data_IF_135556610370
#
_entry.id   IF_135556610370
#
_cell.length_a   1.000
_cell.length_b   1.000
_cell.length_c   1.000
_cell.angle_alpha   90.00
_cell.angle_beta   90.00
_cell.angle_gamma   90.00
#
_symmetry.space_group_name_H-M   'P 1'
#
loop_
_entity.id
_entity.type
_entity.pdbx_description
1 polymer ?
#
# COMPACT_ATOMS: atom_id res chain seq x y z
N UNK A 1 -10.03 26.51 -6.64
CA UNK A 1 -9.03 26.67 -5.22
C UNK A 1 -7.69 27.71 -5.90
N UNK A 2 -7.70 29.08 -4.96
CA UNK A 2 -6.19 29.77 -5.66
C UNK A 2 -5.06 29.12 -5.08
N UNK A 3 -4.09 29.33 -6.15
CA UNK A 3 -2.85 28.56 -5.99
C UNK A 3 -2.39 29.03 -4.58
N UNK A 4 -2.15 30.25 -4.42
CA UNK A 4 -1.87 30.78 -2.74
C UNK A 4 -2.13 30.08 -2.10
N UNK A 5 -3.63 29.03 -1.90
CA UNK A 5 -3.93 28.37 -0.64
C UNK A 5 -3.57 26.93 -0.85
N UNK A 6 -3.25 26.34 -2.01
CA UNK A 6 -3.18 24.79 -2.82
C UNK A 6 -1.32 25.27 -1.85
N UNK A 7 -0.59 26.01 -1.95
CA UNK A 7 0.87 25.79 -1.76
C UNK A 7 0.89 26.13 -0.44
N UNK A 8 0.15 26.56 0.48
CA UNK A 8 0.72 27.17 2.08
C UNK A 8 1.11 26.05 2.85
N UNK A 9 0.98 24.88 2.53
CA UNK A 9 1.30 23.85 3.56
C UNK A 9 2.43 23.20 2.67
N UNK A 10 2.76 23.30 1.99
CA UNK A 10 4.00 22.85 1.12
C UNK A 10 5.16 23.04 2.09
N UNK A 11 5.87 22.20 2.95
CA UNK A 11 7.32 22.59 3.18
C UNK A 11 8.33 22.44 2.79
N UNK A 12 8.44 22.29 1.00
CA UNK A 12 9.61 22.71 0.44
C UNK A 12 9.71 23.32 -0.27
N UNK A 13 8.77 24.26 -0.50
CA UNK A 13 8.19 25.88 -1.14
C UNK A 13 9.90 26.64 -0.83
N UNK A 14 10.54 26.93 -1.65
CA UNK A 14 11.61 28.12 -1.82
C UNK A 14 10.93 29.17 -2.07
N UNK A 15 10.24 29.65 -3.04
CA UNK A 15 10.13 31.05 -3.83
C UNK A 15 8.69 30.88 -4.89
N UNK A 16 8.38 31.73 -4.73
CA UNK A 16 6.89 32.13 -6.23
C UNK A 16 7.38 33.05 -6.99
N UNK A 17 6.66 33.16 -8.46
CA UNK A 17 6.87 33.92 -9.69
C UNK A 17 5.59 34.26 -10.50
N UNK A 18 5.00 35.12 -10.21
CA UNK A 18 3.97 35.50 -11.08
C UNK A 18 2.19 35.82 -10.00
N UNK A 19 1.55 35.90 -10.52
CA UNK A 19 0.07 36.09 -9.74
C UNK A 19 -0.07 34.42 -8.74
N UNK A 20 -0.26 34.52 -7.91
CA UNK A 20 -0.43 33.78 -6.89
C UNK A 20 -1.83 33.70 -6.53
N UNK A 21 -2.76 34.41 -7.21
CA UNK A 21 -4.16 34.46 -7.01
C UNK A 21 -5.59 33.95 -7.85
N UNK A 22 -4.13 33.12 -8.70
CA UNK A 22 -4.80 32.57 -9.62
C UNK A 22 -5.70 31.55 -9.54
N UNK A 23 -6.80 30.94 -10.25
CA UNK A 23 -7.51 29.97 -9.36
C UNK A 23 -7.02 28.77 -10.40
N UNK A 24 -6.98 27.28 -9.23
CA UNK A 24 -6.66 26.38 -10.07
C UNK A 24 -8.20 25.22 -10.19
N UNK A 25 -8.13 25.09 -11.22
CA UNK A 25 -9.36 23.93 -11.24
C UNK A 25 -9.27 21.94 -11.77
N UNK A 26 -7.88 22.42 -11.96
CA UNK A 26 -7.57 20.77 -11.60
C UNK A 26 -5.57 20.60 -11.98
N UNK A 27 -5.25 19.39 -11.45
CA UNK A 27 -4.28 18.91 -11.11
C UNK A 27 -3.51 18.34 -12.42
N UNK A 28 -2.36 17.94 -12.97
CA UNK A 28 -1.83 17.82 -14.10
C UNK A 28 -0.68 17.36 -14.09
N UNK A 29 -0.48 15.61 -14.49
CA UNK A 29 0.54 15.37 -14.69
C UNK A 29 1.39 14.78 -15.88
N UNK A 30 0.14 15.11 -16.82
CA UNK A 30 0.39 14.41 -18.04
C UNK A 30 0.53 15.61 -19.26
N UNK A 31 1.40 16.26 -19.27
CA UNK A 31 1.37 17.38 -20.42
C UNK A 31 0.62 17.40 -22.08
N UNK A 32 0.71 16.37 -22.21
CA UNK A 32 -0.47 15.92 -23.63
C UNK A 32 -2.05 16.11 -23.60
N UNK A 33 -2.50 16.43 -22.07
CA UNK A 33 -3.73 16.25 -21.81
C UNK A 33 -4.50 17.90 -21.83
N UNK A 34 -5.34 17.86 -22.25
CA UNK A 34 -5.86 19.24 -22.16
C UNK A 34 -6.77 19.43 -21.20
N UNK A 35 -6.47 20.21 -20.02
CA UNK A 35 -6.31 20.08 -18.65
C UNK A 35 -7.03 21.92 -18.55
N UNK A 36 -7.70 22.49 -17.77
CA UNK A 36 -8.33 24.04 -18.15
C UNK A 36 -8.04 24.33 -16.82
N UNK A 37 -7.44 25.41 -16.37
CA UNK A 37 -7.18 25.94 -15.33
C UNK A 37 -6.24 25.30 -14.46
N UNK A 38 -5.46 24.31 -15.55
CA UNK A 38 -4.37 23.05 -14.41
C UNK A 38 -3.47 23.84 -13.72
N UNK A 39 -2.85 22.98 -12.91
CA UNK A 39 -1.31 22.72 -12.38
C UNK A 39 -0.84 22.00 -12.91
N UNK A 40 0.53 21.91 -13.64
CA UNK A 40 1.16 21.27 -14.04
C UNK A 40 2.43 21.31 -13.36
N UNK A 41 2.81 19.42 -12.69
CA UNK A 41 3.99 19.59 -12.01
C UNK A 41 5.69 19.24 -12.81
N UNK A 42 6.41 19.86 -12.98
CA UNK A 42 7.50 19.95 -13.32
C UNK A 42 8.96 18.93 -12.27
N UNK A 43 9.38 17.98 -12.73
CA UNK A 43 10.65 17.49 -11.60
C UNK A 43 11.19 16.33 -12.68
N UNK A 44 12.45 16.26 -12.08
CA UNK A 44 13.36 15.27 -12.48
C UNK A 44 13.15 14.03 -12.71
N UNK A 45 13.00 13.34 -13.53
CA UNK A 45 12.84 11.83 -13.13
C UNK A 45 14.22 11.05 -13.83
N UNK A 46 14.04 9.93 -13.65
CA UNK A 46 15.15 8.83 -13.53
C UNK A 46 15.79 9.26 -15.24
N UNK A 47 14.96 9.25 -16.33
CA UNK A 47 15.34 9.08 -17.95
C UNK A 47 14.76 10.30 -18.23
N UNK A 48 13.88 11.58 -17.71
CA UNK A 48 13.24 12.45 -18.75
C UNK A 48 13.01 13.76 -17.35
N UNK A 49 13.25 14.76 -18.25
CA UNK A 49 13.17 16.06 -17.28
C UNK A 49 11.43 16.74 -17.82
N UNK A 50 10.78 16.93 -16.62
CA UNK A 50 9.49 17.66 -16.87
C UNK A 50 9.22 18.62 -17.24
N UNK A 51 10.44 19.46 -16.87
CA UNK A 51 10.05 20.80 -17.16
C UNK A 51 10.33 21.06 -18.75
N UNK A 52 11.07 20.36 -19.99
CA UNK A 52 10.12 20.99 -21.08
C UNK A 52 9.57 20.45 -21.97
N UNK A 53 8.76 19.71 -20.69
CA UNK A 53 6.91 19.62 -20.95
C UNK A 53 6.22 20.62 -20.96
N UNK A 54 6.99 21.64 -19.94
CA UNK A 54 6.09 22.82 -19.33
C UNK A 54 5.02 24.08 -20.65
N UNK A 55 6.02 24.05 -21.30
CA UNK A 55 5.05 25.23 -22.70
C UNK A 55 4.00 24.13 -23.28
N UNK A 56 4.48 22.86 -23.13
CA UNK A 56 3.15 21.99 -23.72
C UNK A 56 1.60 21.71 -22.84
N UNK A 57 2.00 21.87 -21.47
CA UNK A 57 0.97 21.81 -20.48
C UNK A 57 0.59 23.52 -20.67
N UNK A 58 1.16 24.57 -20.39
CA UNK A 58 0.50 25.87 -20.71
C UNK A 58 -0.21 25.35 -21.84
N UNK A 59 0.07 25.32 -23.39
CA UNK A 59 -1.10 25.63 -24.58
C UNK A 59 -2.07 24.79 -24.38
N UNK A 60 -2.16 23.27 -23.74
CA UNK A 60 -2.79 22.44 -23.43
C UNK A 60 -3.81 22.97 -21.54
N UNK A 61 -3.63 24.10 -21.67
CA UNK A 61 -4.46 25.27 -20.65
C UNK A 61 -4.34 25.17 -19.24
N UNK A 62 -3.20 24.47 -18.62
CA UNK A 62 -1.77 24.93 -17.82
C UNK A 62 -1.83 26.15 -17.19
N UNK A 63 -2.24 26.70 -16.73
CA UNK A 63 -2.32 27.87 -15.94
C UNK A 63 -1.38 28.26 -14.39
N UNK A 64 -0.84 27.34 -14.15
CA UNK A 64 0.49 27.11 -12.92
C UNK A 64 1.36 26.11 -13.30
N UNK A 65 2.60 26.75 -13.01
CA UNK A 65 3.69 25.27 -12.69
C UNK A 65 4.14 25.06 -11.05
N UNK A 66 4.72 24.32 -11.05
CA UNK A 66 5.40 23.38 -9.54
C UNK A 66 6.99 22.92 -10.36
N UNK A 67 7.84 23.49 -10.21
CA UNK A 67 9.15 23.54 -10.80
C UNK A 67 10.05 23.52 -9.83
N UNK A 68 11.37 22.59 -10.10
CA UNK A 68 12.59 22.61 -9.35
C UNK A 68 13.43 23.91 -10.02
N UNK A 69 13.19 24.30 -10.67
CA UNK A 69 13.69 25.57 -11.22
C UNK A 69 12.94 26.24 -12.74
N UNK A 70 13.24 27.63 -12.31
CA UNK A 70 12.08 28.70 -13.13
C UNK A 70 12.72 28.03 -14.36
N UNK A 71 11.20 28.52 -15.06
CA UNK A 71 11.42 28.50 -16.59
C UNK A 71 10.96 30.13 -16.93
N UNK A 72 12.03 30.92 -17.81
CA UNK A 72 11.90 32.01 -17.97
C UNK A 72 11.39 32.18 -19.87
N UNK A 73 10.92 30.83 -20.15
CA UNK A 73 10.08 30.95 -21.42
C UNK A 73 8.70 30.84 -21.10
N UNK A 74 7.97 30.48 -20.17
CA UNK A 74 7.09 30.23 -19.81
C UNK A 74 6.04 31.36 -19.03
N UNK A 75 5.15 31.99 -19.48
CA UNK A 75 4.84 33.04 -18.52
C UNK A 75 3.45 32.82 -17.82
N UNK A 76 3.88 32.04 -16.86
CA UNK A 76 2.20 31.66 -16.42
C UNK A 76 3.03 31.65 -14.88
N UNK A 77 2.46 31.82 -13.14
CA UNK A 77 2.90 31.44 -12.22
C UNK A 77 3.18 29.96 -11.91
N UNK A 78 4.82 30.69 -11.45
CA UNK A 78 5.75 29.78 -10.93
C UNK A 78 5.57 29.06 -9.56
N UNK A 79 5.59 27.88 -8.47
CA UNK A 79 6.11 27.58 -7.33
C UNK A 79 7.47 27.03 -7.63
N UNK A 80 8.50 26.98 -7.06
CA UNK A 80 9.80 26.72 -7.15
C UNK A 80 10.11 26.41 -5.68
N UNK A 81 10.42 24.60 -5.68
CA UNK A 81 10.40 23.52 -4.65
C UNK A 81 11.38 23.07 -4.62
N UNK A 82 12.00 22.11 -3.64
CA UNK A 82 13.10 21.64 -3.40
C UNK A 82 12.92 20.25 -3.98
N UNK A 83 11.51 19.72 -4.01
CA UNK A 83 11.26 18.44 -4.24
C UNK A 83 9.83 18.49 -4.63
N UNK A 84 9.96 18.07 -6.03
CA UNK A 84 8.91 18.28 -6.88
C UNK A 84 7.79 17.33 -6.55
N UNK A 85 8.40 16.34 -6.47
CA UNK A 85 7.38 14.78 -5.99
C UNK A 85 6.57 14.80 -4.93
N UNK A 86 7.00 15.49 -3.44
CA UNK A 86 6.72 15.43 -2.37
C UNK A 86 5.68 16.71 -2.18
N UNK A 87 6.55 17.92 -3.47
CA UNK A 87 4.99 18.92 -3.42
C UNK A 87 3.88 18.54 -3.67
N UNK A 88 3.83 18.05 -5.05
CA UNK A 88 2.68 17.12 -5.71
C UNK A 88 2.39 16.88 -4.53
N UNK A 89 2.41 15.46 -3.92
CA UNK A 89 1.44 15.03 -2.72
C UNK A 89 0.63 15.93 -1.86
N UNK A 90 2.08 17.08 -1.05
CA UNK A 90 0.72 18.29 -0.43
C UNK A 90 -0.11 18.77 -0.67
N UNK A 91 0.59 19.11 -2.54
CA UNK A 91 -0.67 20.02 -3.35
C UNK A 91 -2.12 19.30 -3.52
N UNK A 92 -1.78 18.03 -3.98
CA UNK A 92 -3.25 17.03 -4.26
C UNK A 92 -3.89 16.79 -2.76
N UNK A 93 -3.37 16.43 -1.59
CA UNK A 93 -3.85 16.69 -0.62
C UNK A 93 -4.70 17.48 -0.55
N UNK A 94 -3.78 19.26 -0.20
CA UNK A 94 -4.57 20.32 -0.17
C UNK A 94 -6.33 20.50 -1.38
N UNK A 95 -6.01 20.32 -2.12
CA UNK A 95 -6.54 20.12 -3.32
C UNK A 95 -8.01 19.63 -3.65
N UNK A 96 -8.00 18.38 -2.57
CA UNK A 96 -8.56 17.72 -2.26
C UNK A 96 -9.60 18.03 -1.11
N UNK A 97 -8.60 18.74 -0.10
CA UNK A 97 -9.30 19.26 0.87
C UNK A 97 -9.20 18.00 2.20
N UNK A 98 -7.86 17.47 2.31
CA UNK A 98 -7.29 16.36 2.95
C UNK A 98 -8.33 15.44 3.03
N UNK A 99 -8.50 14.15 2.41
CA UNK A 99 -8.99 13.50 2.71
C UNK A 99 -8.53 12.29 3.48
N UNK A 100 -7.18 11.91 3.58
CA UNK A 100 -6.12 11.42 4.41
C UNK A 100 -6.78 11.64 5.74
N UNK A 101 -6.70 13.12 6.63
CA UNK A 101 -7.12 13.23 7.68
C UNK A 101 -8.73 13.13 8.06
N UNK A 102 -9.43 12.76 7.45
CA UNK A 102 -10.99 12.17 7.48
C UNK A 102 -10.72 10.53 7.87
N UNK A 103 -10.05 10.11 7.91
CA UNK A 103 -10.17 8.54 7.87
C UNK A 103 -9.02 8.07 8.38
N UNK A 104 -9.38 6.97 9.06
CA UNK A 104 -8.04 6.49 9.92
C UNK A 104 -7.25 5.20 8.56
N UNK A 105 -6.17 4.66 8.97
CA UNK A 105 -5.10 4.45 7.87
C UNK A 105 -4.24 3.13 8.46
N UNK A 106 -4.57 2.06 7.49
CA UNK A 106 -3.76 0.87 8.18
C UNK A 106 -2.94 0.96 6.87
N UNK A 107 -1.29 1.16 6.76
CA UNK A 107 -0.09 1.12 5.87
C UNK A 107 0.49 -0.46 6.17
N UNK A 108 0.33 -1.32 5.01
CA UNK A 108 0.87 -2.43 5.06
C UNK A 108 2.25 -2.69 4.15
N UNK A 109 3.68 -2.45 4.56
CA UNK A 109 4.53 -3.08 3.63
C UNK A 109 5.48 -4.06 4.02
N UNK A 110 6.39 -4.36 3.41
CA UNK A 110 7.06 -5.72 3.06
C UNK A 110 7.18 -6.45 1.61
N UNK A 111 7.65 -7.14 1.35
CA UNK A 111 8.29 -8.04 0.38
C UNK A 111 7.19 -8.46 0.26
N UNK A 112 6.69 -9.41 0.41
CA UNK A 112 5.27 -10.32 0.21
C UNK A 112 4.03 -10.44 1.21
N UNK A 113 2.71 -10.56 1.24
CA UNK A 113 1.80 -11.04 2.07
C UNK A 113 1.16 -9.10 2.48
N UNK A 114 1.62 -8.32 1.35
CA UNK A 114 0.76 -7.28 1.52
C UNK A 114 -0.68 -7.24 1.27
N UNK A 115 -0.83 -7.87 -0.32
CA UNK A 115 -2.12 -8.13 -0.48
C UNK A 115 -3.22 -9.15 0.49
N UNK A 116 -2.80 -10.06 0.49
CA UNK A 116 -3.47 -10.63 1.64
C UNK A 116 -3.51 -10.21 2.81
N UNK A 117 -2.79 -9.47 3.31
CA UNK A 117 -2.95 -8.94 4.97
C UNK A 117 -4.09 -7.96 5.06
N UNK A 118 -3.54 -7.25 3.43
CA UNK A 118 -4.92 -6.07 3.22
C UNK A 118 -6.29 -6.63 3.34
N UNK A 119 -6.85 -7.28 2.94
CA UNK A 119 -8.12 -8.15 2.58
C UNK A 119 -8.51 -8.57 3.96
N UNK A 120 -7.05 -9.31 4.78
CA UNK A 120 -7.61 -10.10 6.33
C UNK A 120 -8.03 -8.57 6.78
N UNK A 121 -7.28 -7.36 6.98
CA UNK A 121 -7.41 -6.47 7.58
C UNK A 121 -9.04 -5.94 7.22
N UNK A 122 -9.17 -5.53 5.81
CA UNK A 122 -10.16 -5.34 5.44
C UNK A 122 -11.96 -5.81 5.94
N UNK A 123 -11.77 -7.18 5.98
CA UNK A 123 -12.59 -8.51 6.79
C UNK A 123 -12.60 -8.02 7.86
N UNK A 124 -12.04 -8.21 8.76
CA UNK A 124 -11.32 -7.66 10.29
C UNK A 124 -12.32 -6.81 10.59
N UNK A 125 -12.03 -5.49 10.12
CA UNK A 125 -12.49 -4.06 10.44
C UNK A 125 -14.01 -4.15 10.38
N UNK A 126 -14.25 -4.79 9.00
CA UNK A 126 -15.42 -4.88 8.47
C UNK A 126 -16.92 -5.62 8.93
N UNK A 127 -16.00 -6.66 10.43
CA UNK A 127 -16.90 -7.31 11.13
C UNK A 127 -17.05 -6.55 12.50
N UNK A 128 -16.31 -5.53 12.72
CA UNK A 128 -16.27 -5.00 13.25
C UNK A 128 -17.68 -3.61 13.60
N UNK A 129 -17.55 -4.15 12.65
CA UNK A 129 -18.87 -3.06 11.81
C UNK A 129 -18.16 -1.33 10.96
N UNK A 130 -17.19 -1.24 11.12
CA UNK A 130 -16.38 0.05 10.43
C UNK A 130 -16.58 -0.20 8.40
N UNK A 131 -16.96 0.95 7.64
CA UNK A 131 -17.29 0.82 6.47
C UNK A 131 -15.38 0.79 5.73
N UNK A 132 -15.12 0.08 4.99
CA UNK A 132 -13.85 0.33 4.59
C UNK A 132 -13.33 0.49 3.19
N UNK A 133 -12.07 0.70 3.29
CA UNK A 133 -11.60 0.83 1.71
C UNK A 133 -10.44 0.40 1.25
N UNK A 134 -10.06 -0.20 0.40
CA UNK A 134 -8.59 -0.76 0.69
C UNK A 134 -7.99 0.32 -0.62
N UNK A 135 -6.78 0.31 -0.83
CA UNK A 135 -5.71 0.65 -1.82
C UNK A 135 -4.90 -0.70 -1.81
N UNK A 136 -4.26 -1.15 -3.08
CA UNK A 136 -3.76 -1.92 -3.25
C UNK A 136 -3.53 -2.82 -5.12
N UNK A 137 -2.96 -3.51 -5.23
CA UNK A 137 -2.20 -4.49 -6.45
C UNK A 137 -3.45 -5.22 -7.17
N UNK A 138 -4.50 -5.34 -6.46
CA UNK A 138 -5.87 -5.83 -7.40
C UNK A 138 -6.74 -4.25 -7.27
N UNK A 139 -6.29 -3.32 -7.09
CA UNK A 139 -6.92 -2.54 -7.88
C UNK A 139 -7.72 -2.02 -6.14
N UNK A 140 -8.31 -0.48 -6.02
CA UNK A 140 -8.69 0.09 -5.17
C UNK A 140 -10.43 -0.74 -4.80
N UNK A 141 -10.69 -0.62 -3.79
CA UNK A 141 -12.15 -0.54 -2.88
C UNK A 141 -12.48 0.46 -2.40
N UNK A 142 -14.53 0.65 -2.22
CA UNK A 142 -14.77 1.33 -1.32
C UNK A 142 -16.21 0.20 -1.16
N UNK A 143 -16.15 -0.26 -0.08
CA UNK A 143 -16.73 -1.28 0.18
C UNK A 143 -16.89 -2.26 -0.52
N UNK A 144 -17.85 -2.98 -1.80
CA UNK A 144 -17.58 -3.69 -2.24
C UNK A 144 -17.64 -3.36 -3.94
N UNK A 145 -17.51 -1.55 -4.09
CA UNK A 145 -17.20 -0.88 -5.53
C UNK A 145 -15.36 -1.55 -5.51
N UNK A 146 -15.13 -1.86 -6.72
CA UNK A 146 -13.84 -2.49 -7.13
C UNK A 146 -13.74 -0.84 -8.28
N UNK A 147 -12.44 -0.40 -8.16
CA UNK A 147 -11.53 0.77 -8.86
C UNK A 147 -10.31 0.30 -9.63
N UNK A 148 -10.13 0.16 -11.04
CA UNK A 148 -8.81 -0.44 -11.82
C UNK A 148 -8.00 0.77 -11.22
N UNK A 149 -6.79 0.12 -10.81
CA UNK A 149 -5.40 0.46 -10.23
C UNK A 149 -4.77 -0.40 -11.19
N UNK A 150 -3.64 0.54 -11.31
CA UNK A 150 -2.46 0.32 -12.42
C UNK A 150 -1.14 0.17 -11.74
N UNK A 151 -1.05 0.83 -10.75
CA UNK A 151 -0.31 0.57 -9.54
C UNK A 151 -0.65 0.00 -7.65
N UNK A 152 0.46 -0.77 -7.38
CA UNK A 152 0.18 -0.87 -5.73
C UNK A 152 -0.20 0.14 -4.96
N UNK A 153 -0.01 1.28 -5.17
CA UNK A 153 0.22 2.40 -4.08
C UNK A 153 0.23 3.72 -5.68
N UNK A 154 -0.72 4.20 -5.77
CA UNK A 154 -1.40 5.18 -6.73
C UNK A 154 -0.46 6.21 -6.50
N UNK A 155 0.30 7.14 -7.82
CA UNK A 155 0.21 8.43 -7.73
C UNK A 155 -0.58 9.41 -7.44
N UNK A 156 0.20 10.49 -6.55
CA UNK A 156 -0.60 11.55 -5.60
C UNK A 156 -1.83 11.87 -6.03
N UNK A 157 -2.18 12.07 -7.64
CA UNK A 157 -3.69 12.88 -8.07
C UNK A 157 -4.48 11.71 -7.89
N UNK A 158 -4.40 10.26 -8.51
CA UNK A 158 -5.12 9.17 -8.68
C UNK A 158 -5.40 9.48 -7.00
N UNK A 159 -4.33 9.25 -6.04
CA UNK A 159 -4.59 8.10 -4.52
C UNK A 159 -5.41 9.76 -3.86
N UNK A 160 -5.54 11.09 -3.97
CA UNK A 160 -6.18 11.88 -3.28
C UNK A 160 -7.94 11.61 -4.18
N UNK A 161 -7.78 11.71 -5.14
CA UNK A 161 -8.85 11.51 -6.10
C UNK A 161 -9.87 10.10 -5.54
N UNK A 162 -9.20 9.20 -5.48
CA UNK A 162 -9.45 7.84 -4.71
C UNK A 162 -10.27 8.01 -3.26
N UNK A 163 -9.09 8.43 -2.48
CA UNK A 163 -9.03 9.25 -1.18
C UNK A 163 -10.72 9.61 -0.79
N UNK A 164 -10.85 10.92 -2.09
CA UNK A 164 -12.28 11.84 -1.62
C UNK A 164 -13.45 11.35 -1.96
N UNK A 165 -13.02 10.30 -2.93
CA UNK A 165 -14.55 9.34 -3.10
C UNK A 165 -14.99 8.38 -1.66
N UNK A 166 -13.96 7.86 -1.31
CA UNK A 166 -14.29 6.87 -0.17
C UNK A 166 -14.44 8.01 1.27
N UNK A 167 -14.05 9.32 1.28
CA UNK A 167 -14.82 10.39 2.30
C UNK A 167 -16.49 10.25 1.80
N UNK A 168 -16.55 10.54 0.90
CA UNK A 168 -17.73 11.27 0.13
C UNK A 168 -18.82 9.47 0.78
N UNK A 169 -18.42 8.46 0.12
CA UNK A 169 -18.93 7.19 0.46
C UNK A 169 -19.11 6.90 2.40
N UNK A 170 -18.26 7.76 2.67
CA UNK A 170 -18.33 7.71 4.36
C UNK A 170 -17.43 6.43 4.80
N UNK A 171 -16.61 5.93 4.47
CA UNK A 171 -15.23 5.19 4.90
C UNK A 171 -15.03 5.65 5.92
N UNK A 172 -14.28 4.53 6.93
CA UNK A 172 -14.20 5.26 8.31
C UNK A 172 -12.54 4.95 8.78
N UNK A 173 -12.04 3.51 7.91
CA UNK A 173 -11.23 2.64 7.97
C UNK A 173 -10.09 2.18 6.15
N UNK A 174 -9.56 2.82 5.75
CA UNK A 174 -8.51 2.18 4.71
C UNK A 174 -7.38 1.79 4.55
N UNK A 175 -7.50 0.52 4.47
CA UNK A 175 -6.30 -0.56 4.63
C UNK A 175 -5.29 -0.49 3.14
N UNK A 176 -4.14 0.14 3.39
CA UNK A 176 -3.29 0.35 2.21
C UNK A 176 -2.34 -0.33 2.22
N UNK A 177 -1.96 -1.26 0.51
CA UNK A 177 -0.34 -1.65 0.88
C UNK A 177 0.36 -0.36 0.35
N UNK A 178 1.32 -0.41 1.21
CA UNK A 178 2.57 0.56 1.01
C UNK A 178 3.85 -0.41 0.40
N UNK A 179 3.59 0.16 -1.02
CA UNK A 179 5.13 0.06 -1.89
C UNK A 179 6.51 0.69 -1.57
N UNK A 180 7.62 -0.10 -1.19
CA UNK A 180 8.61 0.49 -1.10
C UNK A 180 8.81 1.68 -2.15
N UNK A 181 8.64 1.62 -3.67
CA UNK A 181 8.49 2.83 -4.54
C UNK A 181 7.96 3.96 -4.28
N UNK A 182 6.84 3.88 -3.51
CA UNK A 182 5.45 4.97 -3.32
C UNK A 182 6.39 5.77 -2.18
N UNK A 183 7.09 4.88 -1.82
CA UNK A 183 7.96 5.26 -0.16
C UNK A 183 9.14 6.71 -0.46
N UNK A 184 9.63 6.15 -1.40
CA UNK A 184 11.17 6.42 -1.80
C UNK A 184 10.58 7.52 -3.22
N UNK A 185 9.64 7.58 -3.60
CA UNK A 185 8.81 8.45 -4.34
C UNK A 185 8.02 9.57 -4.28
N UNK A 186 7.96 9.48 -2.69
CA UNK A 186 7.30 10.52 -1.71
C UNK A 186 5.44 10.82 -2.11
N UNK A 187 5.19 9.55 -2.77
CA UNK A 187 3.76 9.27 -3.39
C UNK A 187 3.08 9.85 -2.27
N UNK A 188 3.41 9.57 -0.82
CA UNK A 188 2.66 9.33 0.64
C UNK A 188 2.82 10.53 1.47
N UNK A 189 3.82 11.41 1.32
CA UNK A 189 3.90 12.28 1.83
C UNK A 189 2.60 13.31 2.58
N UNK A 190 2.63 13.73 3.88
CA UNK A 190 2.01 13.85 4.31
C UNK A 190 0.69 12.73 4.80
N UNK A 191 0.78 12.28 4.66
CA UNK A 191 -0.50 11.12 5.26
C UNK A 191 0.42 10.67 6.69
N UNK A 192 -0.45 10.58 6.99
CA UNK A 192 -0.33 9.47 8.45
C UNK A 192 -1.15 8.24 8.81
N UNK A 193 -0.75 7.26 9.57
CA UNK A 193 -1.13 6.05 9.62
C UNK A 193 -0.91 5.97 10.59
N UNK A 194 -2.70 5.31 11.29
CA UNK A 194 -2.70 4.87 12.71
C UNK A 194 -1.76 3.65 12.84
N UNK A 195 -1.48 2.32 11.96
CA UNK A 195 -0.90 1.50 12.21
C UNK A 195 0.22 1.18 10.78
N UNK A 196 0.94 0.82 11.00
CA UNK A 196 2.05 0.64 10.11
C UNK A 196 2.39 -1.07 10.64
N UNK A 197 2.37 -1.60 9.48
CA UNK A 197 2.30 -3.45 9.12
C UNK A 197 3.51 -3.67 8.52
N UNK A 198 5.03 -4.17 8.92
CA UNK A 198 5.83 -5.04 8.39
C UNK A 198 5.86 -6.63 8.23
N UNK A 199 5.82 -6.75 6.90
CA UNK A 199 5.36 -8.49 6.82
C UNK A 199 6.38 -8.81 6.84
N UNK A 200 7.57 -8.88 5.83
CA UNK A 200 8.54 -9.13 5.52
C UNK A 200 9.70 -8.77 4.86
N UNK A 201 11.27 -8.60 4.54
CA UNK A 201 12.00 -8.31 3.42
C UNK A 201 13.01 -10.14 2.61
N UNK A 202 12.51 -9.57 1.19
CA UNK A 202 12.82 -10.50 0.55
C UNK A 202 13.68 -9.75 -0.96
N UNK A 203 14.60 -11.10 -1.37
CA UNK A 203 15.04 -9.97 -2.29
C UNK A 203 13.87 -9.97 -3.30
N UNK A 204 13.93 -8.51 -4.07
CA UNK A 204 13.02 -8.28 -5.12
C UNK A 204 13.54 -6.22 -5.42
N UNK A 205 12.87 -5.44 -6.45
CA UNK A 205 13.66 -4.66 -6.84
C UNK A 205 14.95 -3.91 -6.73
N UNK A 206 15.84 -5.19 -6.90
CA UNK A 206 16.77 -4.37 -6.26
C UNK A 206 17.70 -3.77 -8.36
N UNK A 207 16.73 -3.93 -9.54
CA UNK A 207 16.87 -3.30 -10.26
C UNK A 207 16.82 -2.13 -10.39
N UNK A 208 15.55 -1.55 -8.87
CA UNK A 208 15.39 0.13 -8.74
C UNK A 208 16.36 0.48 -7.93
N UNK A 209 16.65 -0.40 -6.25
CA UNK A 209 17.18 0.04 -4.87
C UNK A 209 18.60 -0.18 -4.86
N UNK A 210 19.55 -1.28 -6.08
CA UNK A 210 20.81 -1.39 -6.28
C UNK A 210 20.48 -2.35 -5.49
N UNK A 211 20.77 -2.08 -3.91
CA UNK A 211 20.79 -3.30 -2.90
C UNK A 211 19.67 -3.80 -2.05
N UNK A 212 20.05 -5.06 -1.37
CA UNK A 212 18.75 -4.83 -0.08
C UNK A 212 19.03 -4.28 0.93
N UNK A 213 20.10 -3.27 0.91
CA UNK A 213 20.07 -2.80 2.29
C UNK A 213 19.21 -1.60 1.75
N UNK A 214 19.43 -0.64 0.86
CA UNK A 214 18.80 0.65 0.38
C UNK A 214 16.98 0.11 0.32
N UNK A 215 16.90 -1.61 -0.05
CA UNK A 215 15.32 -1.74 -0.25
C UNK A 215 14.85 -1.69 1.02
N UNK A 216 15.73 -2.15 2.34
CA UNK A 216 15.13 -2.27 4.12
C UNK A 216 15.21 -0.59 4.62
N UNK A 217 16.01 -0.09 3.98
CA UNK A 217 15.90 1.04 4.70
C UNK A 217 14.93 1.94 3.84
N UNK A 218 15.00 2.10 3.11
CA UNK A 218 13.31 2.72 2.58
C UNK A 218 11.99 2.48 3.27
N UNK A 219 12.06 0.68 3.37
CA UNK A 219 10.42 0.12 4.16
C UNK A 219 10.64 0.93 5.65
N UNK A 220 11.72 1.06 6.46
CA UNK A 220 12.38 0.78 7.56
C UNK A 220 11.80 3.06 7.95
N UNK A 221 12.00 3.41 7.17
CA UNK A 221 11.47 4.69 6.83
C UNK A 221 10.07 5.13 7.39
N UNK A 222 9.33 4.24 6.74
CA UNK A 222 7.80 4.74 7.15
C UNK A 222 7.08 4.56 8.40
N UNK A 223 8.41 3.55 9.30
CA UNK A 223 8.00 3.59 10.84
C UNK A 223 9.01 4.76 11.65
N UNK A 224 9.84 5.04 10.76
CA UNK A 224 11.08 5.78 12.04
C UNK A 224 10.71 7.17 11.49
N UNK A 225 9.92 7.97 10.17
CA UNK A 225 9.59 9.31 9.85
C UNK A 225 8.30 10.07 10.49
N UNK A 226 7.57 9.24 10.98
CA UNK A 226 6.55 9.57 11.83
C UNK A 226 5.29 9.67 10.96
N UNK A 227 5.61 8.58 10.58
CA UNK A 227 4.49 8.25 8.99
C UNK A 227 3.53 7.14 9.59
N UNK A 228 3.71 6.65 10.39
CA UNK A 228 3.12 5.28 11.43
C UNK A 228 3.33 5.73 12.79
N UNK A 229 1.62 5.70 13.45
CA UNK A 229 1.96 6.06 14.78
C UNK A 229 2.31 4.76 15.84
N UNK A 230 1.84 3.21 15.28
CA UNK A 230 1.79 2.08 15.83
C UNK A 230 2.83 1.68 14.73
N UNK A 231 3.09 0.50 15.25
CA UNK A 231 3.55 -0.63 13.94
C UNK A 231 2.70 -2.43 14.62
N UNK A 232 2.88 -2.99 13.89
CA UNK A 232 2.91 -4.21 13.89
C UNK A 232 4.08 -4.81 12.82
N UNK A 233 5.16 -5.70 13.57
CA UNK A 233 6.11 -5.88 13.13
C UNK A 233 6.51 -7.64 13.36
N UNK A 234 6.47 -8.09 12.00
CA UNK A 234 7.05 -9.44 11.93
C UNK A 234 8.36 -10.00 13.01
N UNK A 235 8.44 -10.38 13.99
CA UNK A 235 9.25 -10.70 14.90
C UNK A 235 10.41 -11.91 14.08
N UNK A 236 9.28 -12.74 13.23
CA UNK A 236 10.98 -13.75 12.76
C UNK A 236 11.18 -13.43 11.07
N UNK A 237 10.70 -12.17 10.64
CA UNK A 237 11.75 -11.72 9.62
C UNK A 237 13.69 -11.79 10.09
N UNK A 238 14.08 -11.85 9.58
CA UNK A 238 15.74 -11.44 9.43
C UNK A 238 16.06 -10.38 9.90
N UNK A 239 15.18 -9.49 9.86
CA UNK A 239 15.84 -7.87 9.70
C UNK A 239 14.35 -7.02 10.94
N UNK A 240 13.98 -8.10 11.57
CA UNK A 240 13.09 -7.70 12.41
C UNK A 240 13.45 -7.04 13.76
N UNK A 241 15.18 -7.69 14.18
CA UNK A 241 15.78 -7.22 15.27
C UNK A 241 17.05 -5.56 14.95
N UNK A 242 16.96 -5.64 13.59
CA UNK A 242 17.23 -4.39 13.32
C UNK A 242 16.30 -3.05 13.08
N UNK A 243 14.76 -3.52 12.74
CA UNK A 243 13.61 -2.49 12.61
C UNK A 243 13.39 -2.21 14.15
N UNK A 244 13.46 -3.37 14.89
CA UNK A 244 12.85 -2.98 16.70
C UNK A 244 13.66 -2.29 17.20
N UNK A 245 15.02 -1.87 16.63
CA UNK A 245 16.13 -1.45 17.48
C UNK A 245 15.57 0.43 16.93
N UNK A 246 15.35 0.30 15.98
CA UNK A 246 15.05 1.78 15.42
C UNK A 246 13.92 2.52 15.61
N UNK A 247 12.94 1.41 15.97
CA UNK A 247 11.62 1.96 15.89
C UNK A 247 11.21 2.37 17.21
N UNK A 248 10.92 3.69 17.45
CA UNK A 248 10.52 4.34 18.78
C UNK A 248 8.96 4.48 19.28
N UNK A 249 8.01 4.51 18.16
CA UNK A 249 6.52 3.98 18.83
C UNK A 249 6.19 3.11 18.94
N UNK A 250 4.77 3.30 19.64
CA UNK A 250 4.48 1.96 20.13
C UNK A 250 4.15 1.02 19.15
N UNK A 251 4.52 -0.15 19.51
CA UNK A 251 4.54 -1.69 18.40
C UNK A 251 4.03 -2.64 19.72
N UNK A 252 3.49 -3.61 18.62
CA UNK A 252 3.06 -5.16 19.13
C UNK A 252 3.90 -6.29 17.75
N UNK A 253 4.70 -6.79 18.42
CA UNK A 253 5.34 -8.46 17.21
C UNK A 253 4.08 -9.05 17.65
N UNK A 254 4.23 -10.09 16.37
CA UNK A 254 4.08 -11.37 15.83
C UNK A 254 4.71 -12.16 15.52
N UNK A 255 4.59 -13.10 15.43
CA UNK A 255 5.40 -14.77 14.99
C UNK A 255 5.05 -16.04 15.58
N UNK A 256 5.91 -16.69 14.76
CA UNK A 256 5.78 -18.66 14.95
C UNK A 256 6.30 -18.52 15.98
N UNK A 257 7.84 -18.38 15.23
CA UNK A 257 9.19 -19.07 16.19
C UNK A 257 9.42 -18.34 17.01
N UNK A 258 9.85 -16.91 17.19
CA UNK A 258 10.66 -16.33 17.94
C UNK A 258 9.28 -15.46 18.84
N UNK A 259 9.85 -15.09 20.30
CA UNK A 259 9.16 -14.67 21.29
C UNK A 259 8.43 -13.29 21.10
N UNK A 260 6.88 -13.21 20.63
CA UNK A 260 6.17 -11.96 19.78
C UNK A 260 5.07 -12.15 20.92
N UNK A 261 4.33 -10.76 21.07
CA UNK A 261 3.23 -10.34 21.48
C UNK A 261 1.95 -11.25 20.96
N UNK A 262 1.89 -11.37 19.73
CA UNK A 262 1.32 -11.79 19.23
C UNK A 262 1.47 -13.20 18.47
N UNK A 263 1.10 -14.53 18.84
CA UNK A 263 1.63 -15.64 18.38
C UNK A 263 0.93 -17.18 17.86
N UNK A 264 0.80 -18.08 16.82
CA UNK A 264 0.30 -19.00 16.20
C UNK A 264 1.16 -20.43 16.99
N UNK A 265 0.07 -21.22 17.35
CA UNK A 265 0.45 -22.43 18.15
C UNK A 265 -0.24 -23.48 17.56
N UNK A 266 -0.04 -24.50 17.71
CA UNK A 266 -0.88 -25.83 17.29
C UNK A 266 -1.36 -25.62 15.89
N UNK A 267 -0.70 -24.85 15.02
CA UNK A 267 -0.84 -25.01 13.31
C UNK A 267 -1.65 -26.30 12.59
N UNK A 268 -1.87 -26.86 12.28
CA UNK A 268 -2.66 -27.46 10.81
C UNK A 268 -3.12 -27.26 10.16
N UNK A 269 -2.18 -27.95 8.75
CA UNK A 269 -2.63 -27.21 7.20
C UNK A 269 -2.95 -28.28 6.95
N UNK A 270 -4.01 -27.92 6.19
CA UNK A 270 -5.05 -28.53 5.11
C UNK A 270 -5.10 -28.19 3.98
N UNK A 271 -5.65 -28.96 2.66
CA UNK A 271 -6.12 -28.75 1.31
C UNK A 271 -7.04 -27.13 1.42
N UNK A 272 -7.79 -27.50 2.44
CA UNK A 272 -8.90 -26.65 2.48
C UNK A 272 -8.83 -25.35 3.44
N UNK A 273 -7.88 -25.27 4.11
CA UNK A 273 -7.14 -23.93 5.11
C UNK A 273 -6.14 -24.50 6.00
N UNK A 274 -5.95 -23.52 6.76
CA UNK A 274 -5.38 -24.06 7.83
C UNK A 274 -6.26 -23.48 9.26
N UNK A 275 -6.26 -23.99 10.11
CA UNK A 275 -6.29 -24.41 11.62
C UNK A 275 -5.17 -24.03 12.48
N UNK A 276 -5.49 -22.88 14.01
CA UNK A 276 -4.29 -22.80 14.54
C UNK A 276 -4.74 -22.01 16.09
N UNK A 277 -4.42 -22.00 17.36
CA UNK A 277 -4.67 -21.00 18.26
C UNK A 277 -3.62 -19.98 18.03
N UNK A 278 -4.50 -18.74 18.12
CA UNK A 278 -3.82 -17.24 17.96
C UNK A 278 -4.13 -16.61 19.11
N UNK A 279 -2.92 -16.72 19.91
CA UNK A 279 -2.02 -15.82 21.33
C UNK A 279 -2.03 -14.73 21.31
N UNK A 280 -2.19 -14.13 22.23
CA UNK A 280 -1.62 -13.00 22.93
C UNK A 280 -0.72 -13.20 24.12
N UNK A 281 0.15 -12.14 24.37
CA UNK A 281 1.38 -12.73 25.38
C UNK A 281 0.28 -12.78 26.83
N UNK A 282 0.09 -13.74 27.53
CA UNK A 282 -0.29 -13.42 28.80
C UNK A 282 -1.86 -13.45 28.84
N UNK A 283 -2.68 -13.97 27.82
CA UNK A 283 -4.03 -14.03 27.87
C UNK A 283 -4.54 -15.11 27.24
N UNK A 284 -5.69 -15.39 26.81
CA UNK A 284 -6.25 -16.58 26.29
C UNK A 284 -6.03 -16.48 25.15
N UNK A 285 -5.94 -18.27 24.81
CA UNK A 285 -5.99 -18.58 23.21
C UNK A 285 -7.36 -18.43 22.19
N UNK A 286 -7.46 -17.79 20.83
CA UNK A 286 -8.67 -17.84 20.03
C UNK A 286 -8.03 -18.76 19.16
N UNK A 287 -9.25 -19.71 18.92
CA UNK A 287 -9.17 -20.81 17.32
C UNK A 287 -9.29 -20.22 16.64
N UNK A 288 -8.39 -20.08 15.25
CA UNK A 288 -9.18 -19.82 14.05
C UNK A 288 -9.00 -20.67 13.18
N UNK A 289 -10.16 -20.83 11.93
CA UNK A 289 -10.02 -21.98 11.02
C UNK A 289 -10.01 -20.97 9.99
N UNK A 290 -8.95 -20.91 8.90
CA UNK A 290 -8.40 -19.82 7.90
C UNK A 290 -8.99 -20.92 7.22
N UNK A 291 -9.94 -20.39 5.87
CA UNK A 291 -10.80 -21.14 4.49
C UNK A 291 -9.65 -21.10 3.44
N UNK A 292 -8.29 -20.67 3.96
CA UNK A 292 -6.96 -20.59 2.85
C UNK A 292 -6.22 -21.31 3.13
N UNK A 293 -4.96 -21.58 2.42
CA UNK A 293 -4.31 -22.81 2.80
C UNK A 293 -2.95 -22.27 2.90
N UNK A 294 -1.89 -23.12 3.38
CA UNK A 294 -0.70 -22.79 3.65
C UNK A 294 0.14 -21.46 4.76
N UNK A 295 1.57 -21.98 5.21
CA UNK A 295 1.98 -21.64 6.08
C UNK A 295 1.77 -19.95 6.41
N UNK A 296 2.63 -19.45 5.23
CA UNK A 296 2.22 -17.89 5.19
C UNK A 296 1.30 -17.30 5.09
N UNK A 297 -0.32 -17.86 5.16
CA UNK A 297 -1.55 -17.46 5.29
C UNK A 297 -1.40 -17.31 6.67
N UNK A 298 -0.63 -17.76 7.59
CA UNK A 298 -0.77 -17.62 9.06
C UNK A 298 -0.15 -16.57 9.43
N UNK A 299 1.15 -16.41 8.90
CA UNK A 299 1.88 -14.81 9.00
C UNK A 299 0.71 -13.79 8.78
N UNK A 300 0.17 -13.77 7.45
CA UNK A 300 -0.98 -12.84 6.68
C UNK A 300 -1.88 -12.61 7.97
N UNK A 301 -2.38 -13.81 8.53
CA UNK A 301 -3.68 -13.43 9.37
C UNK A 301 -3.07 -12.69 10.73
N UNK A 302 -1.66 -13.48 11.83
CA UNK A 302 -1.07 -12.91 12.67
C UNK A 302 -0.68 -11.40 12.26
N UNK A 303 -0.65 -10.56 10.93
CA UNK A 303 -0.06 -9.20 10.88
C UNK A 303 -1.75 -9.12 10.47
N UNK A 304 -2.87 -9.38 10.12
CA UNK A 304 -3.89 -8.70 9.74
C UNK A 304 -4.27 -8.79 11.66
N UNK A 305 -4.30 -9.66 12.49
CA UNK A 305 -4.73 -9.37 13.73
C UNK A 305 -4.01 -8.12 14.55
N UNK A 306 -2.94 -8.78 14.26
CA UNK A 306 -2.13 -7.43 15.30
C UNK A 306 -2.08 -5.91 14.56
N UNK A 307 -2.56 -5.78 13.64
CA UNK A 307 -2.96 -4.43 12.88
C UNK A 307 -4.72 -3.97 13.72
N UNK A 308 -5.45 -4.95 13.61
CA UNK A 308 -6.81 -5.04 13.95
C UNK A 308 -7.02 -4.57 15.48
N UNK A 309 -5.99 -5.24 15.98
CA UNK A 309 -6.00 -5.30 17.87
C UNK A 309 -5.34 -4.03 18.05
N UNK A 310 -4.47 -3.44 17.31
CA UNK A 310 -4.02 -1.77 17.18
C UNK A 310 -4.72 -0.73 16.91
N UNK A 311 -6.08 -1.53 16.23
CA UNK A 311 -7.01 -0.12 15.97
C UNK A 311 -8.04 -0.58 16.99
N UNK A 312 -7.98 -1.28 17.87
CA UNK A 312 -8.59 -1.61 18.85
C UNK A 312 -9.99 -2.63 18.86
N UNK A 313 -9.72 -3.19 17.77
CA UNK A 313 -10.83 -3.95 17.12
C UNK A 313 -10.74 -5.62 18.59
N UNK A 314 -12.10 -5.77 18.89
CA UNK A 314 -11.63 -7.13 19.70
C UNK A 314 -11.40 -8.22 18.78
N UNK A 315 -10.79 -9.08 19.81
CA UNK A 315 -10.21 -10.56 19.58
C UNK A 315 -11.27 -11.62 18.54
N UNK A 316 -12.43 -11.10 18.89
CA UNK A 316 -14.24 -12.27 18.81
C UNK A 316 -14.37 -11.35 16.83
N UNK A 317 -14.42 -10.22 17.00
CA UNK A 317 -14.03 -9.70 15.65
C UNK A 317 -13.08 -10.24 14.34
N UNK A 318 -11.58 -10.11 15.53
CA UNK A 318 -10.41 -10.49 14.78
C UNK A 318 -11.03 -12.11 14.13
N UNK A 319 -11.58 -13.06 15.14
CA UNK A 319 -11.63 -14.80 14.64
C UNK A 319 -12.65 -14.18 13.28
N UNK A 320 -13.55 -13.29 13.56
CA UNK A 320 -14.93 -13.45 13.00
C UNK A 320 -14.66 -12.89 10.99
N UNK A 321 -13.99 -11.91 11.41
CA UNK A 321 -13.16 -11.23 10.13
C UNK A 321 -12.25 -12.65 9.35
N UNK A 322 -11.15 -13.15 9.97
CA UNK A 322 -10.35 -13.85 9.39
C UNK A 322 -11.07 -15.32 9.13
N UNK A 323 -12.42 -15.60 9.42
CA UNK A 323 -12.90 -16.84 9.26
C UNK A 323 -13.87 -16.69 7.84
N UNK A 324 -14.01 -15.24 8.02
CA UNK A 324 -14.94 -14.98 6.40
C UNK A 324 -14.34 -14.98 5.72
N UNK A 325 -13.47 -14.84 5.32
CA UNK A 325 -12.39 -14.70 4.21
C UNK A 325 -12.08 -15.64 3.20
N UNK A 326 -12.64 -16.12 2.41
CA UNK A 326 -12.69 -17.17 1.43
C UNK A 326 -11.35 -17.11 0.40
N UNK A 327 -11.01 -16.50 -0.21
CA UNK A 327 -10.12 -16.20 -0.77
C UNK A 327 -9.40 -14.87 -1.45
N UNK A 328 -8.59 -14.54 -1.70
CA UNK A 328 -8.17 -13.11 -2.45
C UNK A 328 -7.85 -13.50 -3.84
N UNK A 329 -8.16 -12.28 -4.73
CA UNK A 329 -7.92 -12.44 -6.23
C UNK A 329 -6.77 -13.45 -6.44
N UNK A 330 -6.06 -14.05 -7.02
CA UNK A 330 -4.44 -14.16 -7.73
C UNK A 330 -3.98 -14.31 -6.35
N UNK A 331 -4.58 -15.07 -5.54
CA UNK A 331 -3.53 -15.83 -3.84
C UNK A 331 -3.95 -16.91 -3.55
N UNK A 332 -2.85 -17.90 -4.20
CA UNK A 332 -3.28 -19.13 -4.16
C UNK A 332 -5.44 -19.81 -4.59
N UNK A 333 -5.64 -18.47 -5.18
CA UNK A 333 -7.09 -18.58 -5.31
C UNK A 333 -7.71 -20.15 -6.54
N UNK A 334 -8.48 -20.49 -5.28
CA UNK A 334 -8.86 -21.82 -6.42
C UNK A 334 -10.16 -21.31 -7.02
N UNK A 335 -9.87 -21.65 -8.05
CA UNK A 335 -10.73 -21.24 -9.46
C UNK A 335 -12.14 -22.81 -9.39
N UNK A 336 -13.41 -22.46 -8.96
CA UNK A 336 -14.30 -23.17 -9.50
C UNK A 336 -14.14 -23.86 -10.93
N UNK A 337 -14.27 -25.60 -10.91
CA UNK A 337 -14.24 -25.62 -11.97
C UNK A 337 -15.09 -27.51 -11.68
N UNK A 338 -15.62 -27.51 -13.08
CA UNK A 338 -16.50 -29.02 -13.09
C UNK A 338 -15.56 -29.93 -13.55
N UNK A 339 -14.28 -30.29 -13.24
CA UNK A 339 -13.26 -30.87 -13.70
C UNK A 339 -12.65 -31.79 -12.12
N UNK A 340 -12.41 -33.03 -12.71
CA UNK A 340 -11.54 -34.03 -11.75
C UNK A 340 -10.26 -33.66 -10.87
N UNK A 341 -9.68 -32.18 -11.50
CA UNK A 341 -8.59 -31.73 -11.31
C UNK A 341 -8.99 -30.02 -10.32
N UNK A 342 -8.20 -29.70 -9.58
CA UNK A 342 -8.50 -28.49 -8.98
C UNK A 342 -7.51 -27.16 -9.88
N UNK A 343 -7.67 -26.07 -10.18
CA UNK A 343 -7.10 -24.85 -10.46
C UNK A 343 -6.82 -24.00 -9.52
N UNK A 344 -5.80 -23.58 -9.32
CA UNK A 344 -4.96 -22.56 -8.49
C UNK A 344 -4.42 -21.45 -9.49
N UNK A 345 -5.06 -20.26 -9.40
CA UNK A 345 -4.58 -18.87 -10.03
C UNK A 345 -4.12 -18.24 -8.85
N UNK A 346 -2.82 -17.70 -8.42
CA UNK A 346 -1.45 -17.48 -8.23
C UNK A 346 -0.56 -16.13 -8.71
N UNK A 347 -0.70 -15.09 -8.25
CA UNK A 347 0.55 -14.17 -9.28
C UNK A 347 1.88 -14.07 -8.93
N UNK A 348 2.57 -15.45 -8.28
CA UNK A 348 3.52 -15.68 -8.25
C UNK A 348 4.91 -15.64 -9.14
N UNK A 349 5.27 -14.62 -9.33
CA UNK A 349 6.27 -14.33 -10.87
C UNK A 349 8.03 -14.51 -10.27
N UNK A 350 8.06 -14.32 -9.05
CA UNK A 350 9.41 -14.38 -8.76
C UNK A 350 10.01 -15.56 -7.81
N UNK A 351 11.09 -15.74 -8.10
CA UNK A 351 11.43 -17.41 -8.31
C UNK A 351 11.85 -18.43 -6.50
N UNK A 352 11.64 -17.11 -5.96
CA UNK A 352 10.96 -17.30 -4.10
C UNK A 352 9.18 -17.59 -3.84
N UNK A 353 8.79 -16.91 -4.27
CA UNK A 353 7.24 -16.86 -4.39
C UNK A 353 6.96 -17.90 -4.86
N UNK A 354 7.34 -18.36 -6.34
CA UNK A 354 7.17 -19.93 -6.96
C UNK A 354 7.38 -21.11 -6.43
N UNK A 355 8.47 -21.08 -5.89
CA UNK A 355 8.87 -22.05 -5.20
C UNK A 355 8.09 -22.30 -3.89
N UNK A 356 7.85 -21.63 -3.65
CA UNK A 356 6.70 -21.58 -2.27
C UNK A 356 5.51 -22.01 -2.21
N UNK A 357 4.86 -21.25 -3.31
CA UNK A 357 3.48 -21.73 -4.11
C UNK A 357 3.71 -23.58 -4.54
N UNK A 358 4.27 -23.75 -5.11
CA UNK A 358 5.06 -25.32 -5.41
C UNK A 358 4.78 -26.19 -4.47
N UNK A 359 5.73 -25.97 -3.35
CA UNK A 359 6.27 -26.31 -2.13
C UNK A 359 4.37 -26.49 -1.01
N UNK A 360 3.93 -25.20 -1.30
CA UNK A 360 2.49 -25.81 -0.91
C UNK A 360 1.70 -26.51 -1.42
N UNK A 361 1.45 -26.23 -2.50
CA UNK A 361 0.87 -27.49 -3.51
C UNK A 361 1.07 -28.57 -3.63
N UNK A 362 2.16 -28.87 -3.52
CA UNK A 362 2.95 -29.78 -3.07
C UNK A 362 2.16 -30.46 -1.89
N UNK A 363 2.34 -30.28 -0.97
CA UNK A 363 1.61 -30.67 0.71
C UNK A 363 0.34 -31.68 0.30
N UNK A 364 -0.47 -31.20 -0.56
CA UNK A 364 -1.52 -31.84 -0.57
C UNK A 364 -1.71 -32.35 -1.76
N UNK A 365 -0.82 -32.38 -2.70
CA UNK A 365 -1.41 -33.36 -3.95
C UNK A 365 -0.50 -34.53 -3.95
N UNK A 366 -1.99 -35.16 -4.07
CA UNK A 366 -1.72 -37.12 -4.31
C UNK A 366 -1.74 -37.17 -5.72
N UNK A 367 -1.64 -36.66 -6.68
CA UNK A 367 -1.40 -37.46 -7.96
C UNK A 367 -0.57 -36.15 -9.12
N UNK A 368 -0.35 -36.09 -9.85
CA UNK A 368 -0.22 -35.66 -11.06
C UNK A 368 -0.21 -33.69 -10.39
N UNK A 369 0.96 -33.19 -10.43
CA UNK A 369 0.55 -31.52 -10.48
C UNK A 369 1.64 -30.75 -11.56
N UNK A 370 1.01 -29.69 -12.08
CA UNK A 370 1.03 -28.99 -13.31
C UNK A 370 1.37 -27.41 -13.00
N UNK A 371 2.23 -27.00 -13.77
CA UNK A 371 2.47 -26.14 -13.79
C UNK A 371 2.66 -25.01 -14.79
N UNK A 372 1.31 -24.22 -15.00
CA UNK A 372 0.83 -23.53 -16.40
C UNK A 372 1.63 -21.99 -15.94
N UNK A 373 2.50 -21.72 -16.34
CA UNK A 373 2.69 -20.29 -15.99
C UNK A 373 2.59 -19.76 -17.74
N UNK A 374 1.90 -18.12 -17.06
CA UNK A 374 1.25 -17.30 -18.45
C UNK A 374 1.53 -15.95 -17.97
N UNK A 375 2.74 -15.40 -17.80
CA UNK A 375 2.93 -14.46 -17.96
C UNK A 375 3.13 -13.75 -18.77
N UNK A 376 2.72 -12.64 -19.44
CA UNK A 376 2.86 -11.90 -20.53
C UNK A 376 4.00 -11.35 -20.96
N UNK A 377 4.78 -11.54 -21.78
CA UNK A 377 6.47 -11.24 -21.64
C UNK A 377 6.19 -9.65 -22.26
N UNK A 378 5.04 -8.88 -22.47
CA UNK A 378 4.53 -7.61 -23.57
C UNK A 378 4.09 -6.81 -22.35
N UNK A 379 3.80 -7.18 -20.99
CA UNK A 379 3.13 -6.35 -19.74
C UNK A 379 4.78 -5.76 -19.08
N UNK A 380 5.83 -6.48 -19.27
CA UNK A 380 7.34 -6.23 -18.78
C UNK A 380 7.99 -4.73 -19.15
N UNK A 381 7.27 -4.62 -20.26
CA UNK A 381 8.37 -3.49 -20.96
C UNK A 381 8.13 -2.25 -20.55
#
# INVERSE_FOLDING_TARGET
MELRQLVKEVPYLLETRGDMSVEIAALCSNSREKTENGIFFCFAGAHFDAHQYAPQAVQNGCVALVVERFLDDVNVPQVLVSNGRAAMARICEAFFNHPERKMRFVGITGTKGKTTTSYMVKSICEQAGFKCGLVGTTGNMIGEKHIPSSKTTPDPIDLMRDLNEMVQAGVQVVVMEVSAHALDMHRLDGMTFECGCYTNLSQDHLDYFGTMENYFQCKKAFFTSGMAKNAAINADDERAAELLRDVTIPHMTYGIAAEADLFARDIEITENGVSFELRLRNAEYIQINLRMTGMFNVYNALSAAACALILGVSPENVRAGLENIHSVPGRIEMLPTNTPYRVILDYAHAPDALSNILRTCRTFTKKRFCLLYTSDAADDK
#
